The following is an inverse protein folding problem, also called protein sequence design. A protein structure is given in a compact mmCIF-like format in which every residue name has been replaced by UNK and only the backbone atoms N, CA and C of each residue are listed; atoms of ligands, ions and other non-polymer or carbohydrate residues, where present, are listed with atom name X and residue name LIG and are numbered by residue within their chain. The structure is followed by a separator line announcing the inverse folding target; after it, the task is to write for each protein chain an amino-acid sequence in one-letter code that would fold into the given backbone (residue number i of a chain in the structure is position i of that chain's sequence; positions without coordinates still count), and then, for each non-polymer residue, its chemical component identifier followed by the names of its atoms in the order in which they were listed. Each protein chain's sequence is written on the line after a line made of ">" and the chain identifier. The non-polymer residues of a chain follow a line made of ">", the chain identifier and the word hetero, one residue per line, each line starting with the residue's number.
data_IF_442900294843
#
_entry.id   IF_442900294843
#
_cell.length_a   1.000
_cell.length_b   1.000
_cell.length_c   1.000
_cell.angle_alpha   90.00
_cell.angle_beta   90.00
_cell.angle_gamma   90.00
#
_symmetry.space_group_name_H-M   'P 1'
#
loop_
_entity.id
_entity.type
_entity.pdbx_description
1 polymer ?
#
# COMPACT_ATOMS: atom_id res chain seq x y z
N UNK A 1 -15.46 8.30 -19.16
CA UNK A 1 -15.44 7.31 -18.60
C UNK A 1 -15.78 5.98 -18.60
N UNK A 2 -17.05 5.43 -19.29
CA UNK A 2 -17.51 4.04 -19.56
C UNK A 2 -16.05 3.33 -20.21
N UNK A 3 -15.50 4.03 -21.18
CA UNK A 3 -14.27 3.37 -22.20
C UNK A 3 -13.00 3.15 -20.94
N UNK A 4 -12.84 4.03 -20.29
CA UNK A 4 -11.73 3.98 -19.44
C UNK A 4 -11.97 2.84 -18.38
N UNK A 5 -12.86 2.47 -18.07
CA UNK A 5 -13.45 1.71 -16.86
C UNK A 5 -13.20 0.13 -17.61
N UNK A 6 -13.68 -0.06 -18.76
CA UNK A 6 -13.55 -0.73 -19.42
C UNK A 6 -12.11 -1.48 -19.69
N UNK A 7 -11.39 0.13 -19.96
CA UNK A 7 -9.60 -0.51 -20.39
C UNK A 7 -9.29 -0.84 -18.93
N UNK A 8 -9.50 -0.20 -18.14
CA UNK A 8 -8.70 -0.52 -16.66
C UNK A 8 -8.92 -2.43 -16.57
N UNK A 9 -10.47 -2.47 -16.26
CA UNK A 9 -10.43 -3.78 -16.11
C UNK A 9 -10.13 -4.60 -17.00
N UNK A 10 -10.10 -4.74 -18.47
CA UNK A 10 -8.79 -5.19 -19.73
C UNK A 10 -7.71 -5.19 -19.12
N UNK A 11 -6.99 -4.18 -18.74
CA UNK A 11 -5.49 -4.20 -17.97
C UNK A 11 -5.44 -5.15 -17.03
N UNK A 12 -6.59 -5.14 -15.99
CA UNK A 12 -6.84 -6.12 -15.12
C UNK A 12 -6.20 -7.43 -15.18
N UNK A 13 -6.99 -7.92 -16.19
CA UNK A 13 -7.50 -9.41 -16.68
C UNK A 13 -6.01 -9.74 -17.72
N UNK A 14 -5.54 -8.96 -18.27
CA UNK A 14 -4.43 -9.07 -19.40
C UNK A 14 -2.94 -9.68 -18.14
N UNK A 15 -3.36 -8.76 -16.71
CA UNK A 15 -2.48 -9.28 -15.95
C UNK A 15 -2.48 -10.07 -15.28
N UNK A 16 -3.97 -10.68 -15.09
CA UNK A 16 -3.89 -11.51 -14.15
C UNK A 16 -3.53 -13.14 -15.11
N UNK A 17 -4.02 -13.16 -16.60
CA UNK A 17 -3.21 -14.19 -17.06
C UNK A 17 -2.01 -14.21 -17.83
N UNK A 18 -1.34 -13.22 -17.47
CA UNK A 18 0.31 -13.18 -17.28
C UNK A 18 0.88 -13.23 -16.04
N UNK A 19 0.21 -12.69 -14.88
CA UNK A 19 1.26 -13.49 -13.69
C UNK A 19 0.40 -13.98 -13.05
N UNK A 20 -1.21 -14.32 -13.15
CA UNK A 20 -1.57 -14.95 -12.01
C UNK A 20 -2.63 -14.44 -11.04
N UNK A 21 -3.32 -15.10 -10.01
CA UNK A 21 -4.33 -14.33 -9.35
C UNK A 21 -3.13 -14.44 -8.17
N UNK A 22 -2.84 -13.37 -7.44
CA UNK A 22 -1.82 -13.13 -6.83
C UNK A 22 -2.57 -13.72 -5.21
N UNK A 23 -1.57 -14.76 -4.58
CA UNK A 23 -1.73 -15.51 -3.66
C UNK A 23 -2.53 -14.69 -2.67
N UNK A 24 -3.88 -14.47 -1.71
CA UNK A 24 -4.02 -13.98 -0.51
C UNK A 24 -3.21 -14.03 0.48
N UNK A 25 -2.26 -13.65 1.12
CA UNK A 25 -1.99 -13.83 2.14
C UNK A 25 -2.65 -13.91 3.12
N UNK A 26 -2.96 -14.53 4.09
CA UNK A 26 -3.58 -14.41 5.62
C UNK A 26 -3.57 -13.10 6.19
N UNK A 27 -4.98 -12.50 5.82
CA UNK A 27 -4.64 -10.79 6.54
C UNK A 27 -4.02 -10.74 7.70
N UNK A 28 -3.28 -9.96 7.92
CA UNK A 28 -2.68 -9.19 9.55
C UNK A 28 -3.46 -8.66 9.93
N UNK A 29 -3.84 -8.40 11.20
CA UNK A 29 -4.88 -7.75 12.15
C UNK A 29 -4.42 -6.69 11.58
N UNK A 30 -5.43 -5.67 11.25
CA UNK A 30 -5.07 -4.20 11.26
C UNK A 30 -4.48 -3.57 11.99
N UNK A 31 -3.65 -3.65 13.13
CA UNK A 31 -2.83 -2.67 13.69
C UNK A 31 -1.18 -3.40 13.09
N UNK A 32 -1.14 -4.77 13.00
CA UNK A 32 -0.43 -5.41 12.51
C UNK A 32 0.26 -4.71 11.00
N UNK A 33 -0.46 -4.76 9.82
CA UNK A 33 -0.55 -3.88 8.64
C UNK A 33 -0.03 -2.58 8.59
N UNK A 34 -1.23 -2.02 9.58
CA UNK A 34 -0.21 -0.39 10.23
C UNK A 34 0.93 -0.20 9.92
N UNK A 35 1.47 -1.19 11.14
CA UNK A 35 2.89 -0.99 11.69
C UNK A 35 3.63 -1.55 10.54
N UNK A 36 3.69 -2.98 10.14
CA UNK A 36 4.49 -3.11 8.68
C UNK A 36 4.60 -2.17 7.81
N UNK A 37 2.96 -1.41 7.30
CA UNK A 37 3.32 -0.65 6.20
C UNK A 37 4.37 1.07 7.02
N UNK A 38 4.73 1.14 7.89
CA UNK A 38 5.05 1.95 8.35
C UNK A 38 6.25 1.94 8.07
N UNK A 39 6.60 0.69 8.75
CA UNK A 39 7.79 -0.16 8.16
C UNK A 39 8.48 -0.25 6.88
N UNK A 40 7.35 -0.24 5.88
CA UNK A 40 8.06 -0.69 3.93
C UNK A 40 8.33 0.99 3.68
N UNK A 41 7.82 2.05 4.74
CA UNK A 41 8.42 3.66 4.30
C UNK A 41 9.89 3.64 3.47
N UNK A 42 10.21 3.94 2.52
CA UNK A 42 11.63 3.88 1.76
C UNK A 42 12.55 2.41 2.09
N UNK A 43 11.73 1.50 2.08
CA UNK A 43 12.48 0.07 2.47
C UNK A 43 12.32 -0.99 1.20
N UNK A 44 12.57 -1.87 1.09
CA UNK A 44 11.78 -3.22 0.26
C UNK A 44 11.28 -4.53 1.10
N UNK A 45 10.79 -5.34 0.91
CA UNK A 45 9.90 -6.12 1.52
C UNK A 45 10.72 -6.89 2.76
N UNK A 46 11.87 -7.39 2.32
CA UNK A 46 12.85 -8.08 2.99
C UNK A 46 13.31 -7.40 3.91
N UNK A 47 13.57 -6.02 3.27
CA UNK A 47 14.30 -5.48 5.21
C UNK A 47 13.11 -5.16 6.11
N UNK A 48 11.60 -4.86 5.15
CA UNK A 48 10.41 -4.87 5.86
C UNK A 48 10.29 -6.09 7.02
N UNK A 49 10.05 -6.68 6.89
CA UNK A 49 9.57 -7.88 7.48
C UNK A 49 10.83 -8.85 8.12
N UNK A 50 12.11 -8.23 7.99
CA UNK A 50 13.04 -8.42 9.32
C UNK A 50 12.91 -7.33 10.44
N UNK A 51 12.98 -6.04 9.99
CA UNK A 51 11.92 -5.30 11.27
C UNK A 51 11.13 -5.40 11.96
N UNK A 52 9.82 -5.75 11.13
CA UNK A 52 8.57 -6.33 11.62
C UNK A 52 8.98 -7.63 12.45
N UNK A 53 9.17 -8.28 12.27
CA UNK A 53 9.64 -9.86 12.86
C UNK A 53 10.22 -9.71 14.11
N UNK A 54 12.07 -8.90 13.80
CA UNK A 54 12.75 -8.79 15.21
C UNK A 54 11.79 -7.71 15.97
N UNK A 55 11.03 -6.64 15.68
CA UNK A 55 10.10 -5.77 16.76
C UNK A 55 9.00 -7.07 17.41
N UNK A 56 8.33 -7.69 17.12
CA UNK A 56 7.07 -8.73 17.19
C UNK A 56 7.88 -9.73 18.42
N UNK A 57 9.49 -10.36 17.87
CA UNK A 57 9.84 -10.89 18.86
C UNK A 57 10.49 -10.39 20.16
N UNK A 58 10.68 -9.12 20.32
CA UNK A 58 11.48 -8.49 21.16
C UNK A 58 10.03 -8.34 22.25
N UNK A 59 8.84 -7.39 21.18
CA UNK A 59 8.12 -7.20 21.72
C UNK A 59 6.54 -8.15 21.74
N UNK A 60 5.76 -8.45 22.94
CA UNK A 60 4.85 -9.97 22.48
C UNK A 60 3.58 -9.10 22.33
N UNK A 61 3.15 -7.63 22.58
CA UNK A 61 2.20 -6.89 22.43
C UNK A 61 3.01 -5.36 21.35
N UNK A 62 1.50 -4.96 21.43
CA UNK A 62 1.22 -3.86 20.72
C UNK A 62 1.68 -2.51 22.18
N UNK A 63 1.22 -2.75 22.84
CA UNK A 63 1.19 -2.07 24.29
C UNK A 63 2.66 -1.96 24.50
N UNK A 64 3.07 -3.06 24.40
CA UNK A 64 4.58 -3.30 25.01
C UNK A 64 5.50 -2.33 23.72
N UNK A 65 5.48 -2.11 22.74
CA UNK A 65 5.90 -1.36 21.75
C UNK A 65 5.81 -0.22 22.43
N UNK A 66 4.34 0.03 22.29
CA UNK A 66 3.69 2.08 23.07
C UNK A 66 4.79 1.87 23.93
N UNK A 67 4.89 1.25 24.87
CA UNK A 67 5.35 2.15 26.85
C UNK A 67 6.58 1.43 26.70
N UNK A 68 7.64 1.09 25.67
CA UNK A 68 8.79 0.60 25.99
C UNK A 68 9.70 1.81 25.33
N UNK A 69 10.96 1.57 25.71
CA UNK A 69 11.98 3.14 25.90
C UNK A 69 12.27 3.05 24.11
N UNK A 70 11.99 4.12 23.63
CA UNK A 70 12.26 4.59 22.02
C UNK A 70 13.58 3.64 21.40
N UNK A 71 14.64 3.88 22.02
CA UNK A 71 16.21 3.92 21.51
C UNK A 71 15.83 1.83 21.45
N UNK A 72 15.08 1.64 22.44
CA UNK A 72 14.50 -0.76 22.17
C UNK A 72 13.57 -0.73 21.00
N UNK A 73 12.68 0.29 20.67
CA UNK A 73 12.02 0.33 19.67
C UNK A 73 13.26 -0.01 18.18
N UNK A 74 13.67 1.34 18.24
CA UNK A 74 14.52 1.53 17.49
C UNK A 74 15.60 0.80 16.75
N UNK A 75 16.26 0.24 17.66
CA UNK A 75 17.23 -0.75 17.64
C UNK A 75 16.66 -2.28 16.90
N UNK A 76 15.50 -2.49 17.69
CA UNK A 76 14.48 -3.75 17.02
C UNK A 76 14.15 -3.57 15.54
N UNK A 77 13.76 -2.63 14.82
CA UNK A 77 13.30 -1.96 13.70
C UNK A 77 14.85 -1.66 12.83
N UNK A 78 15.95 -1.51 12.87
CA UNK A 78 17.35 -0.89 12.76
C UNK A 78 17.00 -1.60 11.23
N UNK A 79 16.54 -3.13 10.99
CA UNK A 79 16.81 -3.74 9.49
C UNK A 79 15.89 -3.11 8.46
N UNK A 80 14.93 -2.66 9.06
CA UNK A 80 14.17 -1.86 8.28
C UNK A 80 14.45 0.02 7.65
N UNK A 81 15.51 0.03 8.19
CA UNK A 81 15.71 1.46 7.54
C UNK A 81 15.00 2.83 7.67
N UNK A 82 15.46 3.64 8.57
CA UNK A 82 15.08 5.07 8.94
C UNK A 82 14.73 4.70 10.28
N UNK A 83 15.13 3.83 10.74
CA UNK A 83 14.68 3.64 12.50
C UNK A 83 14.56 4.60 13.14
N UNK A 84 14.98 5.82 13.12
CA UNK A 84 15.19 6.76 14.22
C UNK A 84 13.75 7.59 13.83
N UNK A 85 13.79 7.72 12.60
CA UNK A 85 12.23 8.20 12.65
C UNK A 85 10.75 6.96 12.80
N UNK A 86 10.91 5.77 12.13
CA UNK A 86 9.76 5.40 11.90
C UNK A 86 9.50 4.44 13.79
N UNK A 87 10.45 4.52 14.62
CA UNK A 87 10.65 4.21 15.92
C UNK A 87 9.47 5.44 16.45
N UNK A 88 9.76 6.36 16.88
CA UNK A 88 9.02 7.35 17.47
C UNK A 88 7.58 7.39 16.62
N UNK A 89 7.70 7.38 15.64
CA UNK A 89 6.35 7.57 14.81
C UNK A 89 5.49 6.47 14.90
N UNK A 90 5.96 5.10 15.49
CA UNK A 90 4.91 3.96 15.79
C UNK A 90 4.95 4.16 16.76
N UNK A 91 5.19 4.07 17.92
CA UNK A 91 4.95 4.87 19.01
C UNK A 91 4.33 5.81 19.37
N UNK A 92 4.03 7.13 18.62
CA UNK A 92 3.12 8.22 18.49
C UNK A 92 1.80 7.40 18.30
N UNK A 93 1.65 6.56 17.07
CA UNK A 93 0.34 6.43 16.57
C UNK A 93 -0.43 5.44 17.19
N UNK A 94 0.99 4.25 18.37
CA UNK A 94 0.04 3.53 18.79
C UNK A 94 -0.73 3.92 20.08
N UNK A 95 0.03 5.18 20.92
CA UNK A 95 -0.03 6.27 21.90
C UNK A 95 -1.72 6.72 21.46
N UNK A 96 -1.87 7.48 20.07
CA UNK A 96 -2.67 8.06 20.43
C UNK A 96 -4.10 7.27 19.65
N UNK A 97 -3.92 6.32 18.95
CA UNK A 97 -4.72 5.36 19.00
C UNK A 97 -5.43 4.99 19.96
N UNK A 98 -4.71 4.59 21.49
CA UNK A 98 -4.87 4.20 22.52
C UNK A 98 -5.60 5.09 22.98
N UNK A 99 -5.02 6.06 23.22
CA UNK A 99 -5.67 7.48 23.83
C UNK A 99 -7.32 7.86 23.48
N UNK A 100 -7.69 7.41 22.18
CA UNK A 100 -8.92 7.81 21.52
C UNK A 100 -9.66 6.54 21.51
N UNK A 101 -9.77 5.19 21.53
CA UNK A 101 -9.77 3.98 21.03
C UNK A 101 -9.87 3.33 22.55
N UNK A 102 -8.54 3.65 23.58
CA UNK A 102 -8.64 3.02 24.91
C UNK A 102 -8.17 1.42 24.63
N UNK A 103 -7.91 0.69 23.38
CA UNK A 103 -7.53 -0.40 23.02
C UNK A 103 -6.92 -0.02 21.79
N UNK A 104 -5.81 -0.96 21.06
CA UNK A 104 -4.72 -1.24 19.87
C UNK A 104 -5.57 -2.12 18.81
N UNK A 105 -6.77 -2.21 18.68
CA UNK A 105 -7.81 -3.22 17.59
C UNK A 105 -8.45 -1.96 16.61
N UNK A 106 -8.19 -2.43 15.32
CA UNK A 106 -8.83 -1.71 14.15
C UNK A 106 -10.14 -1.92 13.63
N UNK A 107 -10.23 -3.09 14.36
CA UNK A 107 -11.51 -4.05 13.21
C UNK A 107 -12.84 -3.12 12.93
N UNK A 108 -13.07 -2.22 14.06
CA UNK A 108 -14.01 -1.60 14.12
C UNK A 108 -14.09 -0.44 13.01
N UNK A 109 -13.38 -0.31 12.38
CA UNK A 109 -13.25 0.68 10.56
C UNK A 109 -14.24 -0.40 9.98
N UNK A 110 -14.17 -1.46 9.73
CA UNK A 110 -14.61 -2.14 9.06
C UNK A 110 -15.91 -1.87 8.68
N UNK A 111 -16.64 -1.58 9.99
CA UNK A 111 -18.36 -1.11 10.18
C UNK A 111 -18.53 0.40 10.15
N UNK A 112 -17.29 1.22 9.28
CA UNK A 112 -17.60 2.50 9.08
C UNK A 112 -17.70 2.54 7.50
N UNK A 113 -18.07 3.59 6.97
CA UNK A 113 -17.77 3.79 5.49
C UNK A 113 -16.61 3.97 5.21
N UNK A 114 -16.07 4.10 3.86
CA UNK A 114 -14.26 3.22 3.57
C UNK A 114 -13.97 4.94 3.53
N UNK A 115 -14.21 6.25 3.32
CA UNK A 115 -13.86 7.42 3.12
C UNK A 115 -14.23 8.22 4.57
N UNK A 116 -14.64 7.77 5.71
CA UNK A 116 -14.50 8.32 7.43
C UNK A 116 -13.32 7.09 7.75
N UNK A 117 -13.00 5.70 7.01
CA UNK A 117 -12.15 4.97 8.03
C UNK A 117 -10.92 5.06 7.23
N UNK A 118 -10.60 6.05 6.11
CA UNK A 118 -9.68 6.08 5.58
C UNK A 118 -9.31 7.90 6.12
N UNK A 119 -10.19 8.79 6.69
CA UNK A 119 -10.28 10.25 7.31
C UNK A 119 -9.72 9.85 8.59
N UNK A 120 -10.36 9.02 9.57
CA UNK A 120 -9.63 8.15 10.91
C UNK A 120 -8.34 7.67 10.59
N UNK A 121 -7.95 6.97 9.15
CA UNK A 121 -6.56 6.75 9.79
C UNK A 121 -5.66 7.74 9.59
N UNK A 122 -6.16 8.14 8.38
CA UNK A 122 -4.90 9.51 7.60
C UNK A 122 -4.89 10.65 8.70
N UNK A 123 -5.88 11.07 9.58
CA UNK A 123 -5.24 12.06 11.01
C UNK A 123 -4.06 12.08 11.80
N UNK A 124 -3.50 10.39 11.87
CA UNK A 124 -2.56 9.86 12.61
C UNK A 124 -1.25 10.55 11.40
N UNK A 125 -0.23 11.08 12.66
CA UNK A 125 1.10 11.48 11.86
C UNK A 125 1.81 10.28 11.11
N UNK A 126 2.42 9.99 10.04
CA UNK A 126 3.05 9.37 9.47
C UNK A 126 2.16 8.41 8.76
N UNK A 127 0.78 8.76 8.94
CA UNK A 127 -0.69 7.57 8.16
C UNK A 127 -1.01 8.39 6.90
N UNK A 128 -0.42 8.27 6.05
CA UNK A 128 -0.60 8.82 4.38
C UNK A 128 -1.88 7.83 3.65
N UNK A 129 -2.31 8.70 2.74
CA UNK A 129 -3.18 7.81 1.92
C UNK A 129 -2.96 6.38 1.22
N UNK A 130 -1.72 6.45 1.38
CA UNK A 130 -1.53 4.76 0.59
C UNK A 130 -1.35 4.27 1.68
N UNK A 131 -1.15 4.50 3.17
CA UNK A 131 -0.90 3.59 4.39
C UNK A 131 -1.98 2.94 4.75
N UNK A 132 -3.48 4.14 4.74
CA UNK A 132 -4.82 3.86 5.03
C UNK A 132 -5.26 2.78 4.15
N UNK A 133 -4.84 3.05 2.90
CA UNK A 133 -5.20 2.70 1.94
C UNK A 133 -5.03 0.60 2.00
N UNK A 134 -3.58 0.66 2.34
CA UNK A 134 -3.00 -0.69 2.32
C UNK A 134 -3.97 -1.25 3.83
N UNK A 135 -3.93 -0.90 4.81
CA UNK A 135 -4.77 -1.12 5.98
C UNK A 135 -6.47 -1.68 5.48
N UNK A 136 -7.01 -0.91 5.18
CA UNK A 136 -8.37 -1.00 4.67
C UNK A 136 -8.88 -1.82 3.44
N UNK A 137 -7.65 -2.10 2.55
CA UNK A 137 -8.00 -2.87 1.43
C UNK A 137 -7.27 -4.92 2.08
N UNK A 138 -6.00 -4.49 2.46
CA UNK A 138 -5.68 -6.01 3.11
C UNK A 138 -5.83 -6.39 4.12
N UNK A 139 -6.24 -5.59 5.30
CA UNK A 139 -6.27 -6.35 6.64
C UNK A 139 -8.03 -6.54 6.72
N UNK A 140 -8.82 -5.32 6.55
CA UNK A 140 -10.10 -5.08 6.67
C UNK A 140 -11.34 -5.42 5.19
N UNK A 141 -10.72 -6.10 4.60
CA UNK A 141 -10.80 -6.13 2.96
C UNK A 141 -12.28 -5.23 2.60
N UNK A 142 -11.65 -3.84 2.78
CA UNK A 142 -12.98 -2.66 2.57
C UNK A 142 -12.08 -2.02 1.09
N UNK A 143 -13.17 -1.35 0.08
CA UNK A 143 -12.82 -0.98 -0.72
C UNK A 143 -11.91 0.48 -1.05
N UNK A 144 -10.86 0.18 -0.60
CA UNK A 144 -9.81 1.44 -1.20
C UNK A 144 -8.46 0.64 -1.81
N UNK A 145 -8.57 1.72 -2.80
CA UNK A 145 -6.95 1.21 -3.69
C UNK A 145 -5.50 2.23 -3.10
N UNK A 146 -4.68 1.39 -3.08
CA UNK A 146 -3.46 2.16 -2.52
C UNK A 146 -2.55 2.01 -3.40
N UNK A 147 -2.41 3.52 -4.06
CA UNK A 147 -1.77 3.84 -5.31
C UNK A 147 0.17 3.98 -4.29
N UNK A 148 0.83 3.33 -5.13
CA UNK A 148 2.21 3.50 -4.69
C UNK A 148 3.32 4.15 -5.62
N UNK A 149 4.18 4.32 -5.61
CA UNK A 149 5.32 5.34 -6.84
C UNK A 149 5.61 4.15 -8.11
N UNK A 150 4.87 2.85 -8.09
CA UNK A 150 4.87 2.00 -9.13
C UNK A 150 3.77 2.82 -9.79
N UNK A 151 2.40 2.44 -9.63
CA UNK A 151 0.92 2.77 -9.62
C UNK A 151 0.98 3.84 -10.07
N UNK A 152 1.65 4.63 -9.51
CA UNK A 152 1.30 6.28 -10.09
C UNK A 152 1.67 6.71 -11.28
N UNK A 153 3.30 5.69 -11.28
CA UNK A 153 3.84 5.79 -12.37
C UNK A 153 3.60 5.03 -13.49
N UNK A 154 2.85 3.64 -13.42
CA UNK A 154 2.44 3.34 -14.41
C UNK A 154 1.15 3.48 -14.81
N UNK A 155 0.16 4.44 -13.80
CA UNK A 155 -0.96 4.60 -14.65
C UNK A 155 -1.29 6.01 -15.31
N UNK A 156 -0.06 6.99 -15.33
CA UNK A 156 -0.12 7.60 -16.20
C UNK A 156 0.58 7.37 -16.98
N UNK A 157 1.84 6.39 -17.20
CA UNK A 157 2.21 5.82 -18.49
C UNK A 157 1.41 4.96 -19.28
N UNK A 158 0.28 4.27 -18.60
CA UNK A 158 -0.32 3.53 -19.53
C UNK A 158 -1.80 4.65 -19.51
N UNK A 159 -1.91 5.27 -19.33
CA UNK A 159 -2.94 6.37 -19.60
C UNK A 159 -4.32 6.48 -19.06
N UNK A 160 -3.83 5.34 -17.89
CA UNK A 160 -5.28 5.31 -16.66
C UNK A 160 -5.60 6.73 -16.01
N UNK A 161 -4.85 7.27 -15.61
CA UNK A 161 -4.67 8.68 -15.15
C UNK A 161 -4.36 9.88 -16.06
N UNK A 162 -4.83 11.21 -15.54
CA UNK A 162 -4.34 12.32 -16.29
C UNK A 162 -2.31 12.59 -15.81
N UNK A 163 -2.10 13.03 -16.52
CA UNK A 163 -0.66 13.04 -16.45
C UNK A 163 -0.24 13.66 -14.94
N UNK A 164 -1.05 15.30 -14.98
CA UNK A 164 -0.73 16.31 -14.12
C UNK A 164 -1.29 16.31 -12.42
N UNK A 165 -2.06 14.92 -12.62
CA UNK A 165 -2.71 14.28 -11.04
C UNK A 165 -1.75 14.22 -10.47
N UNK A 166 -1.86 14.72 -8.96
CA UNK A 166 -1.09 14.53 -8.01
C UNK A 166 -1.28 13.04 -7.25
N UNK A 167 -0.55 12.65 -6.54
CA UNK A 167 -0.21 11.28 -6.09
C UNK A 167 -1.52 11.23 -4.95
N UNK A 168 -2.16 11.96 -4.41
CA UNK A 168 -3.25 12.11 -3.40
C UNK A 168 -4.48 12.18 -3.94
N UNK A 169 -4.30 12.56 -5.28
CA UNK A 169 -6.03 12.91 -6.43
C UNK A 169 -5.59 11.34 -6.96
N UNK A 170 -4.97 10.57 -6.89
CA UNK A 170 -4.78 9.48 -8.06
C UNK A 170 -5.24 8.14 -7.45
N UNK A 171 -5.44 8.48 -5.42
CA UNK A 171 -6.36 7.59 -4.90
C UNK A 171 -7.52 7.16 -5.52
N UNK A 172 -8.52 7.93 -5.06
CA UNK A 172 -9.82 8.09 -5.30
C UNK A 172 -10.33 8.07 -6.89
N UNK A 173 -9.47 8.75 -7.73
CA UNK A 173 -9.25 8.86 -8.75
C UNK A 173 -9.02 7.23 -9.38
N UNK A 174 -8.27 6.56 -9.09
CA UNK A 174 -8.07 5.18 -9.43
C UNK A 174 -9.30 3.79 -8.92
N UNK A 175 -9.34 4.08 -7.85
CA UNK A 175 -10.69 3.89 -7.30
C UNK A 175 -11.88 3.67 -8.09
N UNK A 176 -12.36 5.29 -8.45
CA UNK A 176 -13.67 5.35 -9.43
C UNK A 176 -13.47 4.79 -11.27
N UNK A 177 -11.75 4.24 -11.51
CA UNK A 177 -11.35 3.28 -12.55
C UNK A 177 -11.21 2.17 -12.45
N UNK A 178 -11.11 1.51 -11.35
CA UNK A 178 -11.51 -0.47 -11.21
C UNK A 178 -11.79 -0.28 -10.54
N UNK A 179 -12.79 -2.03 -10.86
CA UNK A 179 -13.74 -2.32 -10.03
C UNK A 179 -13.61 -2.61 -8.69
N UNK A 180 -14.63 -2.30 -7.42
CA UNK A 180 -13.83 -2.53 -6.37
C UNK A 180 -13.32 -4.04 -5.76
N UNK A 181 -13.90 -5.16 -6.45
CA UNK A 181 -13.58 -6.35 -6.37
C UNK A 181 -12.07 -6.86 -7.00
N UNK A 182 -11.64 -5.64 -7.94
CA UNK A 182 -10.02 -6.09 -8.47
C UNK A 182 -9.18 -5.62 -7.76
N UNK A 183 -9.31 -4.40 -7.02
CA UNK A 183 -8.02 -3.82 -6.09
C UNK A 183 -7.29 -4.35 -5.49
N UNK A 184 -7.29 -5.55 -4.89
CA UNK A 184 -6.02 -6.53 -4.38
C UNK A 184 -5.23 -7.07 -5.72
N UNK A 185 -5.97 -7.53 -6.35
CA UNK A 185 -4.64 -8.48 -7.47
C UNK A 185 -4.44 -7.70 -8.43
N UNK A 186 -5.28 -6.18 -9.00
CA UNK A 186 -5.02 -5.09 -9.69
C UNK A 186 -3.45 -4.47 -9.17
N UNK A 187 -3.61 -4.17 -7.66
CA UNK A 187 -2.41 -3.44 -6.96
C UNK A 187 -1.34 -4.73 -7.17
N UNK A 188 -1.47 -5.76 -6.58
CA UNK A 188 -0.09 -6.21 -6.81
C UNK A 188 0.60 -7.01 -8.10
N UNK A 189 -0.79 -6.94 -9.11
CA UNK A 189 0.22 -7.66 -10.55
C UNK A 189 0.46 -5.87 -11.30
N UNK A 190 -0.08 -4.71 -11.02
CA UNK A 190 0.46 -3.63 -11.44
C UNK A 190 1.58 -3.72 -10.24
N UNK A 191 1.91 -3.47 -9.32
CA UNK A 191 3.51 -3.31 -8.72
C UNK A 191 4.30 -4.31 -9.23
N UNK A 192 3.86 -5.31 -9.66
CA UNK A 192 5.27 -6.18 -10.61
C UNK A 192 5.59 -6.00 -11.25
N UNK A 193 4.50 -5.68 -12.07
CA UNK A 193 4.54 -5.12 -13.77
C UNK A 193 5.51 -3.80 -13.52
N UNK A 194 5.61 -3.29 -12.83
CA UNK A 194 6.27 -1.98 -12.05
C UNK A 194 8.09 -2.35 -11.96
N UNK A 195 7.75 -3.16 -11.24
CA UNK A 195 9.11 -4.01 -10.48
C UNK A 195 9.94 -4.57 -11.55
N UNK A 196 9.29 -5.77 -12.41
CA UNK A 196 9.87 -6.22 -13.27
C UNK A 196 9.81 -6.28 -14.70
N UNK A 197 9.42 -5.71 -15.43
CA UNK A 197 8.91 -5.04 -16.67
C UNK A 197 9.19 -3.27 -16.69
N UNK A 198 7.46 -2.82 -16.76
CA UNK A 198 8.10 -1.38 -16.72
C UNK A 198 9.29 -0.52 -15.87
N UNK A 199 10.39 -0.83 -15.75
CA UNK A 199 10.84 0.10 -14.62
C UNK A 199 11.16 1.79 -15.08
N UNK A 200 11.56 2.34 -13.87
CA UNK A 200 11.09 3.60 -14.01
C UNK A 200 12.02 4.76 -15.62
N UNK A 201 13.42 3.88 -15.21
CA UNK A 201 14.66 4.70 -16.40
C UNK A 201 14.12 3.53 -17.38
N UNK A 202 14.29 2.19 -17.30
CA UNK A 202 14.24 2.06 -18.81
C UNK A 202 13.02 0.89 -18.73
N UNK A 203 11.80 0.86 -19.24
CA UNK A 203 10.72 0.38 -19.32
C UNK A 203 11.11 -0.80 -20.29
N UNK A 204 10.78 -2.43 -20.28
CA UNK A 204 11.03 -3.79 -20.98
C UNK A 204 9.46 -3.42 -21.38
N UNK A 205 9.60 -2.42 -22.80
CA UNK A 205 8.15 -2.93 -23.59
C UNK A 205 7.78 -3.92 -24.30
N UNK A 206 8.87 -4.38 -25.34
CA UNK A 206 8.51 -5.50 -25.78
C UNK A 206 8.04 -6.79 -24.96
N UNK A 207 8.30 -7.00 -24.02
CA UNK A 207 8.02 -8.20 -23.06
C UNK A 207 7.02 -7.56 -22.40
N UNK A 208 6.05 -6.43 -22.24
CA UNK A 208 4.95 -5.95 -21.31
C UNK A 208 4.33 -6.81 -21.99
N UNK A 209 3.21 -7.40 -21.06
CA UNK A 209 1.73 -8.26 -21.19
C UNK A 209 0.53 -7.02 -21.94
N UNK A 210 0.95 -6.26 -21.34
CA UNK A 210 -0.21 -4.91 -21.39
C UNK A 210 0.69 -3.96 -22.90
N UNK A 211 1.49 -4.27 -23.70
CA UNK A 211 1.60 -3.40 -24.85
C UNK A 211 0.69 -2.50 -25.29
N UNK A 212 -0.16 -3.45 -25.96
CA UNK A 212 -1.40 -3.16 -26.87
C UNK A 212 -2.27 -2.17 -26.16
N UNK A 213 -2.44 -2.15 -24.70
CA UNK A 213 -3.55 -1.17 -23.94
C UNK A 213 -2.49 0.06 -23.59
N UNK A 214 -1.27 -0.31 -24.04
CA UNK A 214 -0.64 1.25 -22.96
C UNK A 214 -0.62 2.20 -24.24
N UNK A 215 -0.57 3.43 -23.29
CA UNK A 215 -0.61 4.79 -24.22
C UNK A 215 0.95 5.87 -23.69
N UNK A 216 1.79 4.69 -23.13
CA UNK A 216 3.04 5.64 -23.06
C UNK A 216 3.49 6.19 -24.76
N UNK A 217 3.77 7.21 -25.12
CA UNK A 217 4.72 7.19 -26.19
C UNK A 217 6.21 7.23 -26.23
N UNK A 218 7.03 7.23 -25.26
CA UNK A 218 8.25 6.88 -25.28
C UNK A 218 8.55 5.02 -24.84
N UNK A 219 8.03 4.40 -25.90
CA UNK A 219 7.84 2.82 -25.73
C UNK A 219 9.49 2.56 -26.54
N UNK A 220 10.08 1.32 -25.32
CA UNK A 220 11.30 0.93 -26.03
C UNK A 220 11.49 -0.07 -26.88
N UNK A 221 11.88 -0.16 -28.64
CA UNK A 221 11.51 -0.80 -29.30
C UNK A 221 12.39 -2.51 -28.59
#
# INVERSE_FOLDING_TARGET
>A
MKNLKARALKIHETLLEAFGEPIWRNPLPAIDELVSTILSQNTNDINRDRGFNALRAKFPTWEAVRDAKVEDVIAAIKPAGLANQKGPRIQQVLCAITEERGSLNLDFLAAMPVDEARAWLTKFNGVGPKTAAIVLCFSLNMPAFPVDTHIYRLSGRIGLRPEKMTVEQAHPYLESVFPPETYYAAHLNLIRLGREVCGARKPNCPQCPIIKLCQYKEKTK
#
